data_IF_698251297281
#
_entry.id   IF_698251297281
#
_cell.length_a   1.000
_cell.length_b   1.000
_cell.length_c   1.000
_cell.angle_alpha   90.00
_cell.angle_beta   90.00
_cell.angle_gamma   90.00
#
_symmetry.space_group_name_H-M   'P 1'
#
loop_
_entity.id
_entity.type
_entity.pdbx_description
1 polymer ?
#
# COMPACT_ATOMS: atom_id res chain seq x y z
N UNK A 1 -15.92 34.77 -25.07
CA UNK A 1 -16.81 33.55 -25.60
C UNK A 1 -15.39 32.39 -25.60
N UNK A 2 -14.75 31.94 -24.72
CA UNK A 2 -13.73 31.30 -24.67
C UNK A 2 -14.39 29.56 -24.31
N UNK A 3 -14.63 28.56 -25.09
CA UNK A 3 -15.17 27.40 -24.90
C UNK A 3 -14.21 26.75 -24.36
N UNK A 4 -14.10 26.20 -22.97
CA UNK A 4 -12.81 25.45 -22.87
C UNK A 4 -13.21 24.15 -23.04
N UNK A 5 -12.64 23.36 -23.87
CA UNK A 5 -12.85 22.13 -24.12
C UNK A 5 -12.29 21.23 -22.94
N UNK A 6 -13.46 21.00 -22.17
CA UNK A 6 -12.71 20.26 -21.39
C UNK A 6 -12.71 18.41 -22.44
N UNK A 7 -10.98 18.44 -22.65
CA UNK A 7 -10.81 16.87 -23.03
C UNK A 7 -11.20 15.99 -21.74
N UNK A 8 -11.92 14.97 -21.96
CA UNK A 8 -12.44 13.95 -21.26
C UNK A 8 -11.08 12.98 -21.44
N UNK A 9 -9.67 13.55 -20.77
CA UNK A 9 -9.08 12.75 -20.61
C UNK A 9 -9.54 11.20 -20.31
N UNK A 10 -9.29 9.88 -21.07
CA UNK A 10 -9.84 8.69 -20.69
C UNK A 10 -8.57 8.22 -20.16
N UNK A 11 -8.76 8.62 -18.96
CA UNK A 11 -7.89 8.51 -17.40
C UNK A 11 -7.52 6.63 -17.58
N UNK A 12 -6.76 6.14 -17.58
CA UNK A 12 -6.35 4.90 -17.78
C UNK A 12 -6.92 4.33 -16.51
N UNK A 13 -7.17 2.81 -16.86
CA UNK A 13 -7.95 1.89 -15.17
C UNK A 13 -6.53 1.17 -15.16
N UNK A 14 -6.39 0.84 -14.41
CA UNK A 14 -5.35 -0.39 -13.68
C UNK A 14 -6.06 -1.27 -12.55
N UNK A 15 -5.35 -2.27 -12.77
CA UNK A 15 -5.86 -3.53 -11.64
C UNK A 15 -5.53 -3.11 -10.25
N UNK A 16 -5.62 -3.29 -9.44
CA UNK A 16 -5.59 -3.30 -7.90
C UNK A 16 -5.27 -5.12 -7.16
N UNK A 17 -4.10 -4.84 -7.08
CA UNK A 17 -4.01 -6.23 -6.32
C UNK A 17 -3.38 -6.00 -4.67
N UNK A 18 -4.85 -6.78 -4.08
CA UNK A 18 -4.42 -6.89 -2.49
C UNK A 18 -3.79 -8.24 -2.25
N UNK A 19 -2.72 -8.35 -1.41
CA UNK A 19 -1.91 -9.11 -1.73
C UNK A 19 -2.12 -9.46 0.12
N UNK A 20 -2.85 -10.77 0.32
CA UNK A 20 -3.25 -11.40 1.93
C UNK A 20 -2.71 -12.75 2.05
N UNK A 21 -1.93 -12.66 2.74
CA UNK A 21 -0.84 -13.96 3.24
C UNK A 21 -1.81 -14.59 4.34
N UNK A 22 -2.14 -15.93 4.61
CA UNK A 22 -2.72 -16.56 6.09
C UNK A 22 -1.50 -16.21 7.05
N UNK A 23 -0.21 -16.51 7.12
CA UNK A 23 0.24 -16.44 7.70
C UNK A 23 0.93 -15.04 8.77
N UNK A 24 0.37 -14.39 9.67
CA UNK A 24 0.40 -13.57 10.31
C UNK A 24 1.16 -13.48 11.91
N UNK A 25 2.66 -13.25 12.08
CA UNK A 25 3.02 -13.21 13.48
C UNK A 25 2.50 -12.72 14.70
N UNK A 26 2.33 -11.00 13.97
CA UNK A 26 2.13 -10.18 15.01
C UNK A 26 0.69 -10.19 15.54
N UNK A 27 -0.20 -10.67 14.46
CA UNK A 27 -1.71 -10.50 14.84
C UNK A 27 -1.95 -11.62 14.38
N UNK A 28 -2.63 -12.93 14.96
CA UNK A 28 -3.54 -14.11 14.20
C UNK A 28 -4.10 -14.06 13.38
N UNK A 29 -4.17 -13.93 11.89
CA UNK A 29 -5.55 -14.36 11.48
C UNK A 29 -6.07 -12.70 10.81
N UNK A 30 -4.28 -11.65 10.79
CA UNK A 30 -4.48 -9.94 10.38
C UNK A 30 -5.86 -9.90 9.24
N UNK A 31 -5.55 -10.04 8.19
CA UNK A 31 -6.44 -9.70 7.19
C UNK A 31 -7.73 -10.10 7.20
N UNK A 32 -8.26 -10.87 8.24
CA UNK A 32 -9.68 -11.30 7.91
C UNK A 32 -10.12 -11.09 9.39
N UNK A 33 -9.68 -10.36 10.93
CA UNK A 33 -9.78 -10.23 12.07
C UNK A 33 -11.15 -9.31 11.79
N UNK A 34 -11.91 -8.97 12.54
CA UNK A 34 -12.80 -8.21 12.32
C UNK A 34 -12.86 -6.58 12.84
N UNK A 35 -13.48 -5.43 12.48
CA UNK A 35 -13.08 -4.21 12.60
C UNK A 35 -14.54 -3.81 12.38
N UNK A 36 -15.27 -3.18 12.97
CA UNK A 36 -16.49 -2.44 13.07
C UNK A 36 -17.62 -3.55 12.04
N UNK A 37 -17.53 -4.29 12.22
CA UNK A 37 -18.28 -5.52 11.83
C UNK A 37 -17.84 -5.86 10.27
N UNK A 38 -16.81 -5.88 9.97
CA UNK A 38 -16.05 -6.42 8.79
C UNK A 38 -15.00 -6.93 8.95
N UNK A 39 -14.60 -8.08 8.00
CA UNK A 39 -12.91 -8.14 7.81
C UNK A 39 -12.22 -7.07 7.96
N UNK A 40 -10.74 -7.24 8.19
CA UNK A 40 -10.28 -5.96 7.57
C UNK A 40 -9.62 -6.01 6.46
N UNK A 41 -9.59 -7.04 5.44
CA UNK A 41 -9.14 -7.00 3.99
C UNK A 41 -10.32 -6.29 3.38
N UNK A 42 -11.94 -6.26 3.82
CA UNK A 42 -12.86 -5.74 3.12
C UNK A 42 -13.06 -4.31 2.68
N UNK A 43 -11.92 -3.59 4.07
CA UNK A 43 -12.03 -2.04 3.55
C UNK A 43 -11.13 -1.74 2.43
N UNK A 44 -10.10 -2.81 1.99
CA UNK A 44 -9.16 -2.53 1.17
C UNK A 44 -10.03 -2.99 0.09
N UNK A 45 -10.51 -3.67 -0.06
CA UNK A 45 -11.68 -4.23 -1.28
C UNK A 45 -12.50 -3.50 -2.05
N UNK A 46 -13.34 -2.70 -0.30
CA UNK A 46 -14.09 -1.56 -0.77
C UNK A 46 -13.71 -0.48 -1.24
N UNK A 47 -12.61 0.23 -0.88
CA UNK A 47 -11.48 1.60 -1.29
C UNK A 47 -11.97 1.17 -2.97
N UNK A 48 -11.24 -0.06 -3.39
CA UNK A 48 -10.89 -0.53 -5.15
C UNK A 48 -11.76 -0.71 -5.75
N UNK A 49 -12.83 -1.07 -5.10
CA UNK A 49 -14.29 -1.40 -5.78
C UNK A 49 -15.20 0.06 -6.26
N UNK A 50 -14.57 1.04 -5.12
CA UNK A 50 -15.29 2.46 -5.16
C UNK A 50 -14.26 3.32 -6.36
N UNK A 51 -13.32 3.14 -6.40
CA UNK A 51 -12.13 4.19 -7.03
C UNK A 51 -12.65 3.69 -8.78
N UNK A 52 -13.11 4.92 -8.95
CA UNK A 52 -13.02 5.26 -10.44
C UNK A 52 -12.24 4.65 -11.42
N UNK A 53 -11.10 4.22 -11.02
CA UNK A 53 -9.80 4.17 -11.83
C UNK A 53 -9.30 3.02 -11.86
N UNK A 54 -10.15 2.40 -10.65
CA UNK A 54 -9.85 0.68 -10.66
C UNK A 54 -10.57 -0.04 -11.50
N UNK A 55 -10.18 -1.20 -12.46
CA UNK A 55 -11.13 -1.42 -13.11
C UNK A 55 -11.27 -3.17 -12.70
N UNK A 56 -10.44 -4.10 -12.03
CA UNK A 56 -10.54 -4.82 -11.20
C UNK A 56 -9.89 -5.16 -10.05
N UNK A 57 -10.79 -5.24 -8.65
CA UNK A 57 -10.14 -5.41 -7.58
C UNK A 57 -9.65 -7.45 -7.74
N UNK A 58 -8.58 -7.42 -7.56
CA UNK A 58 -7.84 -9.01 -7.37
C UNK A 58 -7.17 -9.45 -6.41
N UNK A 59 -7.29 -10.27 -5.34
CA UNK A 59 -6.53 -10.76 -4.28
C UNK A 59 -6.02 -12.03 -4.42
N UNK A 60 -4.37 -12.18 -4.22
CA UNK A 60 -3.81 -12.94 -3.72
C UNK A 60 -3.38 -14.09 -2.22
N UNK A 61 -3.98 -14.73 -2.07
CA UNK A 61 -3.52 -15.65 -0.98
C UNK A 61 -3.16 -16.73 -1.13
N UNK A 62 -2.71 -17.23 0.10
CA UNK A 62 -2.18 -18.54 0.35
C UNK A 62 -3.46 -19.24 0.38
N UNK A 63 -4.74 -18.85 1.25
CA UNK A 63 -5.69 -19.51 2.35
C UNK A 63 -6.73 -19.10 1.71
N UNK A 64 -7.49 -20.43 1.56
CA UNK A 64 -8.61 -20.39 0.82
C UNK A 64 -9.95 -19.81 1.96
N UNK A 65 -9.50 -19.60 3.47
CA UNK A 65 -10.69 -18.93 4.17
C UNK A 65 -10.85 -17.28 3.85
N UNK A 66 -9.47 -16.82 3.61
CA UNK A 66 -9.39 -15.31 2.72
C UNK A 66 -9.57 -15.27 1.81
N UNK A 67 -9.92 -16.31 0.71
CA UNK A 67 -9.99 -16.29 -0.91
C UNK A 67 -11.82 -16.34 -0.75
N UNK A 68 -12.01 -17.01 -0.07
CA UNK A 68 -14.23 -17.45 0.12
C UNK A 68 -14.71 -15.84 0.72
N UNK A 69 -13.94 -15.35 1.76
CA UNK A 69 -13.97 -13.56 2.46
C UNK A 69 -13.71 -12.67 1.18
N UNK A 70 -12.53 -12.42 0.98
CA UNK A 70 -11.93 -11.68 -1.10
C UNK A 70 -13.54 -11.74 -1.88
N UNK A 71 -13.91 -13.28 -2.09
CA UNK A 71 -14.96 -13.36 -3.26
C UNK A 71 -16.28 -12.60 -2.64
N UNK A 72 -16.50 -13.07 -1.52
CA UNK A 72 -17.75 -12.66 -0.76
C UNK A 72 -17.83 -10.88 -0.78
N UNK A 73 -16.76 -10.17 -0.59
CA UNK A 73 -17.00 -8.65 -0.66
C UNK A 73 -16.40 -8.11 -1.92
N UNK A 74 -16.00 -8.92 -3.10
CA UNK A 74 -16.62 -8.65 -4.65
C UNK A 74 -15.27 -8.58 -5.17
N UNK A 75 -13.87 -9.35 -4.67
CA UNK A 75 -12.57 -9.07 -5.62
C UNK A 75 -13.14 -10.43 -6.10
N UNK A 76 -11.92 -10.75 -7.32
CA UNK A 76 -11.45 -11.66 -7.60
C UNK A 76 -10.31 -12.17 -7.10
N UNK A 77 -10.26 -13.94 -7.10
CA UNK A 77 -9.49 -14.72 -6.73
C UNK A 77 -8.86 -15.97 -7.38
N UNK A 78 -8.59 -15.23 -8.82
CA UNK A 78 -8.46 -16.59 -10.18
C UNK A 78 -6.92 -17.08 -10.07
N UNK A 79 -6.76 -17.23 -8.88
CA UNK A 79 -5.63 -18.20 -8.51
C UNK A 79 -5.15 -18.38 -7.09
N UNK A 80 -4.90 -19.03 -6.45
CA UNK A 80 -4.14 -19.55 -5.24
C UNK A 80 -2.72 -19.05 -4.79
N UNK A 81 -1.78 -17.98 -4.48
CA UNK A 81 -0.67 -17.97 -4.31
C UNK A 81 -0.04 -19.26 -3.24
N UNK A 82 0.99 -19.72 -4.12
CA UNK A 82 1.72 -21.16 -3.49
C UNK A 82 2.25 -20.52 -2.00
N UNK A 83 2.53 -21.58 -1.57
CA UNK A 83 2.39 -20.97 0.03
C UNK A 83 4.32 -20.50 0.22
N UNK A 84 5.08 -20.89 -0.37
CA UNK A 84 6.59 -20.45 -0.98
C UNK A 84 6.99 -19.01 -0.69
N UNK A 85 5.54 -18.80 -1.60
CA UNK A 85 5.82 -17.23 -1.84
C UNK A 85 4.82 -16.43 -0.47
N UNK A 86 4.43 -17.49 0.30
CA UNK A 86 3.89 -16.64 1.61
C UNK A 86 4.44 -16.63 2.97
N UNK A 87 5.63 -17.00 3.09
CA UNK A 87 6.87 -16.93 4.09
C UNK A 87 6.42 -15.38 4.16
N UNK A 88 7.41 -15.64 5.89
CA UNK A 88 7.45 -14.38 6.48
C UNK A 88 8.78 -13.83 5.79
N UNK A 89 9.36 -14.18 5.34
CA UNK A 89 11.17 -14.06 4.51
C UNK A 89 10.59 -13.48 3.10
N UNK A 90 9.26 -14.18 2.85
CA UNK A 90 8.63 -14.04 1.15
C UNK A 90 8.88 -12.26 0.79
N UNK A 91 9.87 -11.79 0.01
CA UNK A 91 10.27 -11.01 -0.53
C UNK A 91 8.61 -10.57 -1.75
N UNK A 92 8.42 -9.15 -1.81
CA UNK A 92 7.05 -8.92 -2.58
C UNK A 92 7.34 -9.59 -3.70
N UNK A 93 8.58 -9.35 -4.49
CA UNK A 93 8.72 -9.60 -6.21
C UNK A 93 8.29 -11.37 -6.18
N UNK A 94 7.95 -12.42 -5.25
CA UNK A 94 7.78 -13.35 -5.14
C UNK A 94 6.30 -13.58 -5.69
N UNK A 95 5.43 -12.39 -5.03
CA UNK A 95 3.79 -13.03 -5.26
C UNK A 95 3.79 -12.02 -6.52
N UNK A 96 4.17 -10.96 -6.44
CA UNK A 96 4.21 -10.27 -7.90
C UNK A 96 4.42 -11.08 -9.28
N UNK A 97 5.64 -11.23 -9.50
CA UNK A 97 6.29 -12.17 -10.40
C UNK A 97 4.70 -13.34 -10.75
N UNK A 98 4.15 -13.99 -9.34
CA UNK A 98 3.30 -15.02 -9.30
C UNK A 98 1.86 -14.26 -9.94
N UNK A 99 1.71 -13.16 -9.17
CA UNK A 99 0.49 -12.32 -10.32
C UNK A 99 0.60 -12.08 -11.97
N UNK A 100 1.86 -11.69 -12.02
CA UNK A 100 2.06 -11.44 -13.70
C UNK A 100 2.16 -12.21 -14.03
N UNK A 101 2.86 -13.41 -14.14
CA UNK A 101 2.17 -15.01 -14.67
C UNK A 101 0.89 -15.42 -15.04
N UNK A 102 0.40 -14.95 -14.16
CA UNK A 102 -1.31 -15.29 -14.31
C UNK A 102 -2.41 -14.54 -14.99
N UNK A 103 -1.87 -13.47 -14.70
CA UNK A 103 -2.62 -11.96 -15.19
C UNK A 103 -1.70 -11.29 -16.33
N UNK A 104 -2.22 -10.99 -17.46
CA UNK A 104 -1.08 -10.20 -18.48
C UNK A 104 -1.60 -8.89 -18.33
N UNK A 105 -0.47 -7.75 -17.67
CA UNK A 105 -0.72 -6.61 -17.52
C UNK A 105 0.73 -5.84 -17.35
N UNK A 106 0.38 -4.78 -17.78
CA UNK A 106 1.99 -4.17 -17.44
C UNK A 106 2.06 -3.21 -16.51
N UNK A 107 0.77 -3.02 -15.52
CA UNK A 107 1.17 -2.20 -13.90
C UNK A 107 -0.10 -2.60 -13.21
N UNK A 108 0.38 -2.66 -12.34
CA UNK A 108 -0.95 -2.29 -11.03
C UNK A 108 -1.09 -1.36 -10.10
N UNK A 109 -1.82 -1.52 -9.14
CA UNK A 109 -2.51 -0.70 -8.23
C UNK A 109 -2.01 -1.81 -7.13
N UNK A 110 -0.73 -1.74 -6.11
CA UNK A 110 -0.64 -2.26 -5.02
C UNK A 110 -1.00 -2.22 -3.57
N UNK A 111 -1.92 -2.93 -3.77
CA UNK A 111 -3.04 -2.31 -2.19
C UNK A 111 -3.11 -3.17 -0.86
N UNK A 112 -1.88 -2.98 0.19
CA UNK A 112 -1.79 -4.03 1.60
C UNK A 112 -3.28 -3.80 2.49
N UNK A 113 -3.63 -4.92 2.54
CA UNK A 113 -4.57 -4.74 3.93
C UNK A 113 -4.69 -3.86 5.13
N UNK A 114 -3.14 -3.74 5.53
CA UNK A 114 -2.98 -3.27 6.33
C UNK A 114 -3.28 -1.66 6.81
N UNK A 115 -3.36 -0.90 5.17
CA UNK A 115 -3.74 0.40 5.16
C UNK A 115 -5.29 0.27 4.50
N UNK A 116 -6.21 -0.15 5.64
CA UNK A 116 -7.65 -0.14 5.71
C UNK A 116 -8.48 1.28 4.91
N UNK A 117 -7.67 2.54 5.63
CA UNK A 117 -8.45 3.52 5.46
C UNK A 117 -7.89 4.50 4.19
N UNK A 118 -8.41 3.86 3.37
CA UNK A 118 -7.53 4.55 2.15
C UNK A 118 -8.79 5.69 1.90
N UNK A 119 -8.23 7.24 1.17
CA UNK A 119 -8.94 8.02 0.53
C UNK A 119 -8.67 8.17 -0.87
N UNK A 120 -10.50 7.41 -1.23
CA UNK A 120 -10.32 7.46 -2.99
C UNK A 120 -9.92 8.47 -3.59
N UNK A 121 -10.13 10.29 -2.82
CA UNK A 121 -9.29 11.06 -4.02
C UNK A 121 -8.12 10.90 -4.24
N UNK A 122 -7.21 10.32 -2.86
CA UNK A 122 -5.74 10.25 -2.91
C UNK A 122 -5.37 8.92 -3.91
N UNK A 123 -6.44 8.04 -3.95
CA UNK A 123 -5.95 6.62 -5.05
C UNK A 123 -6.28 7.67 -6.68
N UNK A 124 -7.29 8.12 -6.48
CA UNK A 124 -7.50 8.62 -7.87
C UNK A 124 -6.84 9.13 -8.76
N UNK A 125 -6.05 10.49 -7.44
CA UNK A 125 -5.01 11.24 -7.99
C UNK A 125 -3.83 10.39 -8.43
N UNK A 126 -3.32 9.89 -7.49
CA UNK A 126 -2.15 9.23 -7.60
C UNK A 126 -2.50 8.38 -9.04
N UNK A 127 -3.26 7.54 -9.45
CA UNK A 127 -3.34 6.70 -10.88
C UNK A 127 -3.61 7.85 -12.03
N UNK A 128 -4.21 9.24 -11.59
CA UNK A 128 -4.41 10.28 -12.65
C UNK A 128 -2.83 10.68 -13.05
N UNK A 129 -2.01 10.93 -12.09
CA UNK A 129 -0.78 11.31 -12.10
C UNK A 129 0.47 10.27 -12.85
N UNK A 130 0.11 8.97 -12.40
CA UNK A 130 1.04 7.81 -12.61
C UNK A 130 1.07 7.71 -14.13
N UNK A 131 -0.46 7.79 -14.80
CA UNK A 131 -0.65 7.95 -16.48
C UNK A 131 -0.40 8.73 -16.85
N UNK A 132 -0.28 10.11 -16.39
CA UNK A 132 -0.19 11.64 -17.21
C UNK A 132 1.85 11.14 -17.41
N UNK A 133 2.14 10.55 -16.32
CA UNK A 133 3.83 10.78 -16.39
C UNK A 133 4.74 9.45 -16.79
N UNK A 134 3.61 8.37 -17.10
CA UNK A 134 3.62 7.11 -16.93
C UNK A 134 5.14 6.27 -17.99
N UNK A 135 5.52 7.20 -18.91
CA UNK A 135 6.51 6.93 -19.83
C UNK A 135 8.00 7.14 -18.99
N UNK A 136 7.38 8.15 -18.00
CA UNK A 136 8.76 8.69 -17.67
C UNK A 136 9.25 8.29 -16.45
N UNK A 137 8.35 7.70 -15.56
CA UNK A 137 8.19 6.95 -14.18
C UNK A 137 8.60 5.30 -14.07
N UNK A 138 9.30 4.88 -13.45
CA UNK A 138 9.57 3.24 -13.01
C UNK A 138 8.01 3.09 -12.45
N UNK A 139 8.12 3.95 -11.25
CA UNK A 139 6.62 3.45 -10.27
C UNK A 139 6.07 5.16 -9.71
N UNK A 140 4.93 5.01 -9.01
CA UNK A 140 4.43 5.74 -7.91
C UNK A 140 4.39 4.91 -6.28
N UNK A 141 4.91 5.63 -5.45
CA UNK A 141 4.40 5.63 -4.34
C UNK A 141 4.16 6.54 -3.59
N UNK A 142 2.92 6.25 -2.68
CA UNK A 142 3.18 7.26 -1.47
C UNK A 142 3.59 7.28 -1.03
N UNK A 143 3.65 8.14 0.19
CA UNK A 143 4.57 8.85 1.15
C UNK A 143 3.70 9.67 2.45
N UNK A 144 4.30 9.92 3.40
CA UNK A 144 3.87 10.96 4.05
C UNK A 144 5.37 11.64 5.15
N UNK A 145 4.90 12.65 5.24
CA UNK A 145 6.23 13.04 5.91
C UNK A 145 6.63 12.16 7.65
N UNK A 146 7.71 12.26 7.81
CA UNK A 146 7.89 11.77 8.94
C UNK A 146 8.77 13.05 9.67
N UNK A 147 8.24 12.18 11.09
CA UNK A 147 9.68 12.85 12.10
C UNK A 147 10.15 12.19 12.68
N UNK A 148 10.64 10.98 12.20
CA UNK A 148 11.69 10.07 12.51
C UNK A 148 12.95 10.63 11.30
N UNK A 149 13.90 10.65 11.55
CA UNK A 149 15.19 10.82 10.23
C UNK A 149 16.43 9.52 10.43
N UNK A 150 16.59 9.18 9.45
CA UNK A 150 17.57 7.84 9.43
C UNK A 150 18.94 8.58 10.14
N UNK A 151 19.10 10.15 10.78
CA UNK A 151 20.55 10.32 10.93
C UNK A 151 20.35 10.71 12.27
N UNK A 152 19.25 10.19 13.14
CA UNK A 152 18.72 10.19 14.20
C UNK A 152 18.44 8.86 14.83
N UNK A 153 18.82 7.49 13.86
CA UNK A 153 18.17 6.66 14.39
C UNK A 153 19.83 5.64 14.95
N UNK A 154 19.82 4.81 15.69
CA UNK A 154 20.92 3.74 15.65
C UNK A 154 20.83 2.28 15.58
N UNK A 155 21.95 1.88 15.15
CA UNK A 155 22.22 0.34 15.23
C UNK A 155 23.10 -0.13 16.82
N UNK A 156 22.28 -1.03 16.93
CA UNK A 156 22.87 -1.35 18.52
C UNK A 156 23.81 -2.33 18.29
N UNK A 157 25.12 -2.52 18.22
CA UNK A 157 26.11 -3.82 18.30
C UNK A 157 27.31 -3.84 19.46
N UNK A 158 26.62 -4.81 20.61
CA UNK A 158 27.15 -5.24 21.64
C UNK A 158 27.02 -4.12 22.42
N UNK A 159 25.83 -4.26 22.82
CA UNK A 159 25.38 -2.85 23.63
C UNK A 159 25.79 -1.37 23.43
N UNK A 160 26.25 -1.12 22.39
CA UNK A 160 26.53 0.27 21.87
C UNK A 160 25.76 0.97 21.18
N UNK A 161 25.37 2.07 21.10
CA UNK A 161 24.72 2.71 19.59
C UNK A 161 25.80 2.83 19.20
N UNK A 162 25.22 2.79 17.78
CA UNK A 162 26.00 3.21 16.05
C UNK A 162 25.25 4.05 15.38
N UNK A 163 26.00 5.13 14.68
CA UNK A 163 25.07 5.96 13.73
C UNK A 163 24.52 5.06 12.57
N UNK A 164 24.00 5.27 11.59
CA UNK A 164 23.77 4.66 10.59
C UNK A 164 24.88 4.97 9.32
N UNK A 165 25.34 6.30 9.16
CA UNK A 165 26.43 6.86 8.74
C UNK A 165 27.91 6.90 9.30
N UNK A 166 28.57 7.00 8.99
CA UNK A 166 30.12 7.43 9.38
C UNK A 166 30.35 9.21 9.64
N UNK A 167 29.60 9.82 9.04
CA UNK A 167 29.09 11.03 9.40
C UNK A 167 28.19 11.82 8.82
N UNK A 168 27.73 13.30 8.95
CA UNK A 168 27.17 14.08 7.72
C UNK A 168 27.66 15.21 7.44
N UNK A 169 28.04 15.69 6.66
CA UNK A 169 28.78 17.14 5.93
C UNK A 169 29.88 16.79 6.62
N UNK A 170 30.74 15.92 6.51
CA UNK A 170 31.88 16.24 7.66
C UNK A 170 32.03 16.16 9.38
N UNK A 171 30.71 15.98 9.56
CA UNK A 171 30.56 16.02 10.89
C UNK A 171 30.14 14.97 11.65
N UNK A 172 30.92 14.22 12.18
CA UNK A 172 30.90 12.57 12.88
C UNK A 172 30.03 12.51 13.51
N UNK A 173 29.88 13.42 15.05
CA UNK A 173 28.81 13.18 15.96
C UNK A 173 27.43 14.27 15.66
N UNK A 174 26.95 13.89 13.82
CA UNK A 174 25.87 14.60 13.90
C UNK A 174 24.46 13.85 14.31
N UNK A 175 24.81 13.03 14.78
CA UNK A 175 23.18 12.40 15.94
C UNK A 175 22.87 13.61 16.57
N UNK A 176 23.96 14.38 17.26
CA UNK A 176 23.63 15.05 18.38
C UNK A 176 23.18 16.91 17.79
N UNK A 177 22.83 16.99 16.30
CA UNK A 177 22.45 18.32 15.72
C UNK A 177 20.93 18.25 16.31
N UNK A 178 20.70 19.26 15.73
CA UNK A 178 18.88 19.78 15.71
C UNK A 178 18.67 18.71 14.52
N UNK A 179 17.14 18.61 14.97
CA UNK A 179 16.55 17.80 13.21
C UNK A 179 16.39 19.01 12.49
N UNK A 180 16.55 20.01 12.41
CA UNK A 180 16.05 21.27 11.68
C UNK A 180 17.61 21.46 10.55
N UNK A 181 18.87 20.26 10.87
CA UNK A 181 19.75 20.41 10.02
C UNK A 181 20.04 19.36 8.65
N UNK A 182 18.94 18.31 9.22
CA UNK A 182 18.53 17.20 8.40
C UNK A 182 17.74 17.70 7.15
N UNK A 183 17.56 17.34 6.51
CA UNK A 183 16.95 17.08 4.98
C UNK A 183 15.21 16.51 5.66
N UNK A 184 14.10 16.95 5.42
CA UNK A 184 12.78 16.48 5.31
C UNK A 184 13.30 14.47 5.19
N UNK A 185 12.12 14.16 5.59
CA UNK A 185 12.14 12.56 5.73
C UNK A 185 10.71 12.01 5.59
N UNK A 186 11.18 11.18 4.62
CA UNK A 186 9.58 10.83 3.94
C UNK A 186 8.89 9.07 4.21
N UNK A 187 8.40 8.30 4.47
CA UNK A 187 8.45 6.84 4.74
C UNK A 187 6.91 7.14 3.89
N UNK A 188 7.15 5.08 3.29
CA UNK A 188 6.00 4.94 2.21
C UNK A 188 5.38 4.21 3.34
N UNK A 189 3.80 5.18 2.74
CA UNK A 189 2.60 4.82 3.75
C UNK A 189 1.64 3.59 3.23
N UNK A 190 1.86 3.20 2.38
CA UNK A 190 1.08 1.66 1.75
C UNK A 190 -0.42 2.28 1.34
N UNK A 191 -0.72 3.52 1.22
CA UNK A 191 -1.96 3.82 0.82
C UNK A 191 -2.25 3.14 -1.03
N UNK A 192 -1.31 3.77 -1.89
CA UNK A 192 -1.48 3.17 -3.26
C UNK A 192 -0.01 3.08 -3.46
N UNK A 193 0.53 2.05 -3.94
CA UNK A 193 1.89 1.79 -4.65
C UNK A 193 1.64 1.24 -6.64
N UNK A 194 2.26 1.92 -7.11
CA UNK A 194 2.02 1.64 -8.92
C UNK A 194 3.32 0.94 -9.08
N UNK A 195 3.11 0.01 -9.58
CA UNK A 195 4.15 -1.02 -10.20
C UNK A 195 3.99 -1.55 -11.50
N UNK A 196 5.26 -1.60 -12.17
CA UNK A 196 5.35 -2.09 -13.45
C UNK A 196 5.89 -3.23 -13.30
N UNK A 197 4.89 -4.34 -14.35
CA UNK A 197 5.82 -5.74 -14.88
C UNK A 197 7.46 -5.88 -15.10
N UNK A 198 7.66 -4.85 -15.71
CA UNK A 198 8.75 -4.67 -16.30
C UNK A 198 10.30 -4.40 -15.14
N UNK A 199 9.57 -3.69 -13.85
CA UNK A 199 10.15 -3.10 -13.14
C UNK A 199 10.86 -4.76 -12.30
N UNK A 200 9.47 -5.31 -11.92
CA UNK A 200 9.62 -6.75 -11.04
C UNK A 200 10.64 -7.67 -11.59
N UNK A 201 10.28 -7.53 -12.76
CA UNK A 201 10.88 -9.05 -13.67
C UNK A 201 12.50 -8.40 -13.69
N UNK A 202 12.49 -7.58 -13.86
CA UNK A 202 14.43 -6.57 -13.53
C UNK A 202 14.68 -6.91 -12.27
N UNK A 203 14.17 -7.27 -11.07
CA UNK A 203 14.52 -7.56 -9.92
C UNK A 203 14.58 -6.34 -9.18
N UNK A 204 13.82 -4.89 -9.37
CA UNK A 204 13.41 -3.96 -9.17
C UNK A 204 11.99 -3.94 -8.71
N UNK A 205 11.55 -4.19 -7.96
CA UNK A 205 10.27 -4.18 -7.68
C UNK A 205 9.74 -2.76 -7.57
N UNK A 206 10.30 -1.55 -8.07
CA UNK A 206 10.08 0.25 -8.06
C UNK A 206 10.95 0.62 -9.03
N UNK A 207 11.66 -0.16 -9.64
CA UNK A 207 12.85 0.65 -10.48
C UNK A 207 13.62 1.95 -9.95
N UNK A 208 13.69 2.75 -11.27
CA UNK A 208 14.90 3.77 -10.34
C UNK A 208 14.02 5.17 -10.71
N UNK A 209 13.13 5.32 -10.78
CA UNK A 209 12.68 6.31 -11.00
C UNK A 209 11.38 6.55 -10.92
N UNK A 210 11.26 6.19 -9.11
CA UNK A 210 9.89 6.39 -8.57
C UNK A 210 9.10 7.61 -7.88
N UNK A 211 8.08 8.01 -8.34
CA UNK A 211 6.91 9.64 -8.45
C UNK A 211 6.25 9.35 -6.72
N UNK A 212 7.41 10.23 -6.11
CA UNK A 212 6.67 9.99 -4.71
C UNK A 212 5.61 11.15 -4.68
N UNK A 213 4.00 10.40 -4.30
CA UNK A 213 3.12 11.13 -3.95
C UNK A 213 3.19 11.42 -2.86
N UNK A 214 2.98 12.67 -2.38
CA UNK A 214 2.72 13.10 -0.77
C UNK A 214 1.56 13.38 -0.24
N UNK A 215 1.24 12.56 0.78
CA UNK A 215 -0.22 12.33 1.22
C UNK A 215 0.20 12.33 2.93
N UNK A 216 -0.81 12.94 3.51
CA UNK A 216 -1.16 12.65 4.62
C UNK A 216 -0.81 11.29 5.36
N UNK A 217 -1.19 11.16 6.84
CA UNK A 217 -0.91 9.91 7.80
C UNK A 217 -1.97 9.13 7.21
N UNK A 218 -1.73 7.86 7.70
CA UNK A 218 -2.72 6.85 7.57
C UNK A 218 -2.38 6.06 8.41
N UNK A 219 -3.23 5.28 9.61
CA UNK A 219 -3.06 3.90 9.94
C UNK A 219 -2.16 2.74 9.17
N UNK A 220 -1.58 2.20 9.67
CA UNK A 220 -0.54 1.11 8.92
C UNK A 220 -1.28 -0.27 10.15
N UNK A 221 -1.56 -1.28 9.87
CA UNK A 221 -2.02 -2.15 11.01
C UNK A 221 -0.75 -3.16 11.25
N UNK A 222 0.16 -2.87 12.36
CA UNK A 222 1.12 -4.18 12.66
C UNK A 222 1.06 -4.41 13.65
N UNK A 223 0.35 -3.71 14.55
CA UNK A 223 0.81 -4.19 15.94
C UNK A 223 -1.48 -4.05 16.44
N UNK A 224 -1.45 -4.44 17.41
CA UNK A 224 -2.35 -4.62 18.41
C UNK A 224 -3.41 -3.46 18.37
N UNK A 225 -2.53 -2.83 18.93
CA UNK A 225 -2.43 -1.13 19.28
C UNK A 225 -3.04 -0.70 17.89
N UNK A 226 -2.40 -0.89 16.78
CA UNK A 226 -3.28 -0.04 15.53
C UNK A 226 -4.50 -0.40 15.08
N UNK A 227 -5.19 -1.83 15.49
CA UNK A 227 -6.72 -2.23 15.58
C UNK A 227 -7.40 -1.60 16.65
N UNK A 228 -7.06 -1.28 17.86
CA UNK A 228 -7.68 -0.72 18.80
C UNK A 228 -8.19 1.28 17.95
N UNK A 229 -6.98 1.71 17.52
CA UNK A 229 -6.88 3.34 16.85
C UNK A 229 -7.58 2.92 15.50
N UNK A 230 -7.60 2.06 15.16
CA UNK A 230 -8.56 1.84 13.97
C UNK A 230 -10.30 1.43 14.37
N UNK A 231 -10.35 0.78 15.21
CA UNK A 231 -11.67 0.95 15.64
C UNK A 231 -12.36 2.71 16.26
N UNK A 232 -11.61 3.32 16.27
CA UNK A 232 -11.93 4.63 16.73
C UNK A 232 -12.32 5.49 15.73
N UNK A 233 -11.13 5.29 14.72
CA UNK A 233 -10.69 6.21 13.82
C UNK A 233 -12.06 5.94 12.70
N UNK A 234 -12.46 4.56 12.67
CA UNK A 234 -14.00 4.51 11.96
C UNK A 234 -14.81 5.17 12.44
N UNK A 235 -15.11 6.54 11.38
CA UNK A 235 -16.76 7.34 11.74
C UNK A 235 -17.54 6.42 10.95
N UNK A 236 -19.02 6.56 11.88
CA UNK A 236 -19.83 6.05 11.08
C UNK A 236 -20.60 6.36 9.92
N UNK A 237 -19.92 7.65 9.36
CA UNK A 237 -19.75 8.29 7.89
C UNK A 237 -19.51 8.02 7.25
N UNK A 238 -18.34 6.85 7.83
CA UNK A 238 -16.91 6.96 6.96
C UNK A 238 -17.38 6.26 5.37
N UNK A 239 -16.78 6.92 4.32
CA UNK A 239 -17.80 5.98 2.59
C UNK A 239 -17.52 4.56 2.88
N UNK A 240 -16.09 4.07 3.27
CA UNK A 240 -16.00 2.45 2.78
C UNK A 240 -16.78 1.91 4.09
N UNK A 241 -16.77 2.03 5.36
CA UNK A 241 -18.26 1.54 5.84
C UNK A 241 -19.33 1.65 5.73
N UNK A 242 -19.61 2.96 5.00
CA UNK A 242 -21.16 2.53 4.11
C UNK A 242 -21.44 1.46 3.53
N UNK A 243 -20.60 1.54 2.75
CA UNK A 243 -20.55 0.66 1.79
C UNK A 243 -20.26 -0.55 1.95
N UNK A 244 -19.61 -0.91 3.06
CA UNK A 244 -19.47 -2.23 3.35
C UNK A 244 -20.89 -2.72 4.39
N UNK A 245 -21.33 -1.85 4.77
CA UNK A 245 -22.67 -2.42 5.55
C UNK A 245 -24.04 -2.27 4.56
N UNK A 246 -23.74 -2.48 3.47
CA UNK A 246 -24.46 -2.51 2.00
C UNK A 246 -24.21 -3.58 1.64
N UNK A 247 -23.15 -4.16 1.80
CA UNK A 247 -22.57 -5.38 1.41
C UNK A 247 -23.03 -6.83 2.33
N UNK A 248 -23.23 -6.08 3.27
CA UNK A 248 -23.46 -7.63 4.63
C UNK A 248 -25.36 -7.95 4.66
N UNK A 249 -26.21 -6.60 3.90
CA UNK A 249 -27.28 -6.85 3.32
C UNK A 249 -27.91 -7.47 2.31
N UNK A 250 -26.91 -7.65 1.81
CA UNK A 250 -27.16 -9.15 0.22
C UNK A 250 -26.96 -10.53 0.24
#
# INVERSE_FOLDING_TARGET
>A
MVFSKQVNLILGKIIALIPARGGSKAIPKKNIKMVNGHPLIAYSIAACNLCQNVSRTVVSTDCEEIAEIARAYGAEVPFMRPKEFAGDLSPDKEFLNHFFDNIDVEEIALMRPTTPLRSLHVMEDAIKIYFENKNELSSLRTVNETSSTPYKLFKIKNNYCEGFFDDYDGIENYNNLPRQFFPQTYEANGHIDIIKQKCVRADHTFGKKIYAYVCGEIIDIDLQVHFDMLKYAIEEDNILLKHLNKWRNK
#
